data_IF_430504751813
#
_entry.id   IF_430504751813
#
_cell.length_a   1.000
_cell.length_b   1.000
_cell.length_c   1.000
_cell.angle_alpha   90.00
_cell.angle_beta   90.00
_cell.angle_gamma   90.00
#
_symmetry.space_group_name_H-M   'P 1'
#
loop_
_entity.id
_entity.type
_entity.pdbx_description
1 polymer ?
#
# COMPACT_ATOMS: atom_id res chain seq x y z
N UNK A 1 35.42 -6.86 -96.95
CA UNK A 1 36.08 -5.74 -96.30
C UNK A 1 35.36 -5.21 -95.24
N UNK A 2 35.67 -6.25 -93.87
CA UNK A 2 35.07 -5.76 -92.31
C UNK A 2 35.75 -6.25 -91.34
N UNK A 3 35.95 -5.29 -90.31
CA UNK A 3 36.40 -5.35 -89.44
C UNK A 3 35.73 -5.89 -88.49
N UNK A 4 35.77 -6.91 -87.81
CA UNK A 4 35.50 -7.32 -86.26
C UNK A 4 36.04 -6.28 -85.05
N UNK A 5 35.73 -5.80 -84.29
CA UNK A 5 36.56 -5.71 -83.20
C UNK A 5 35.73 -6.36 -81.88
N UNK A 6 36.29 -7.23 -81.27
CA UNK A 6 35.51 -7.79 -79.93
C UNK A 6 35.89 -7.06 -79.21
N UNK A 7 34.85 -6.41 -78.09
CA UNK A 7 35.19 -5.82 -76.94
C UNK A 7 35.46 -6.97 -76.17
N UNK A 8 36.18 -7.01 -75.21
CA UNK A 8 36.78 -7.14 -73.60
C UNK A 8 36.08 -6.54 -72.84
N UNK A 9 35.47 -7.59 -71.95
CA UNK A 9 34.44 -7.03 -71.21
C UNK A 9 35.23 -7.57 -69.55
N UNK A 10 36.08 -6.99 -68.66
CA UNK A 10 36.84 -7.30 -67.85
C UNK A 10 35.86 -8.21 -67.00
N UNK A 11 37.00 -9.28 -66.24
CA UNK A 11 36.69 -10.13 -65.45
C UNK A 11 36.56 -9.92 -63.95
N UNK A 12 36.91 -8.45 -63.47
CA UNK A 12 36.86 -7.52 -62.26
C UNK A 12 35.56 -7.81 -61.55
N UNK A 13 34.39 -7.80 -61.91
CA UNK A 13 33.56 -7.37 -61.53
C UNK A 13 32.62 -8.72 -60.61
N UNK A 14 32.98 -9.80 -61.06
CA UNK A 14 32.64 -10.94 -60.41
C UNK A 14 33.48 -11.54 -58.51
N UNK A 15 34.47 -11.11 -58.79
CA UNK A 15 35.38 -11.07 -57.66
C UNK A 15 35.34 -10.04 -56.23
N UNK A 16 34.57 -9.06 -56.98
CA UNK A 16 34.04 -8.11 -55.56
C UNK A 16 32.71 -8.81 -54.83
N UNK A 17 31.89 -8.97 -55.84
CA UNK A 17 30.58 -9.33 -54.79
C UNK A 17 30.96 -10.84 -54.43
N UNK A 18 32.48 -11.97 -54.68
CA UNK A 18 32.45 -12.74 -53.87
C UNK A 18 33.10 -13.15 -52.24
N UNK A 19 33.90 -11.88 -52.60
CA UNK A 19 34.57 -11.39 -50.78
C UNK A 19 33.45 -10.10 -50.68
N UNK A 20 32.46 -9.49 -50.64
CA UNK A 20 31.56 -9.14 -50.01
C UNK A 20 30.32 -10.03 -48.96
N UNK A 21 30.30 -10.98 -50.04
CA UNK A 21 29.40 -12.29 -49.15
C UNK A 21 30.59 -13.29 -48.64
N UNK A 22 31.57 -13.39 -48.50
CA UNK A 22 32.23 -14.04 -47.21
C UNK A 22 32.91 -12.68 -46.17
N UNK A 23 33.17 -11.91 -46.84
CA UNK A 23 32.89 -10.77 -45.10
C UNK A 23 32.05 -10.47 -44.41
N UNK A 24 30.44 -10.91 -45.16
CA UNK A 24 29.04 -10.51 -44.29
C UNK A 24 28.80 -11.50 -43.88
N UNK A 25 29.70 -13.01 -44.27
CA UNK A 25 29.02 -14.70 -43.40
C UNK A 25 30.02 -14.30 -42.00
N UNK A 26 31.41 -13.45 -42.46
CA UNK A 26 32.26 -13.50 -41.58
C UNK A 26 31.97 -12.99 -40.15
N UNK A 27 31.23 -11.78 -40.81
CA UNK A 27 30.67 -11.18 -39.74
C UNK A 27 29.44 -11.59 -38.77
N UNK A 28 28.70 -11.75 -39.37
CA UNK A 28 27.55 -12.69 -38.64
C UNK A 28 27.63 -13.75 -37.85
N UNK A 29 28.83 -14.56 -38.13
CA UNK A 29 29.49 -15.76 -37.22
C UNK A 29 29.86 -15.15 -36.10
N UNK A 30 30.81 -14.13 -35.91
CA UNK A 30 31.22 -13.33 -35.28
C UNK A 30 29.95 -12.51 -34.15
N UNK A 31 29.26 -12.00 -34.68
CA UNK A 31 27.74 -11.29 -33.97
C UNK A 31 27.58 -12.41 -33.20
N UNK A 32 27.07 -13.88 -34.25
CA UNK A 32 26.65 -14.84 -33.24
C UNK A 32 27.40 -15.32 -32.14
N UNK A 33 29.01 -15.62 -32.20
CA UNK A 33 29.72 -15.97 -31.37
C UNK A 33 29.92 -14.24 -29.82
N UNK A 34 29.48 -13.70 -30.09
CA UNK A 34 29.06 -12.53 -29.31
C UNK A 34 28.24 -12.78 -28.31
N UNK A 35 26.94 -13.23 -28.66
CA UNK A 35 26.02 -13.34 -28.65
C UNK A 35 25.65 -14.42 -27.45
N UNK A 36 26.47 -15.50 -27.90
CA UNK A 36 26.44 -16.99 -27.38
C UNK A 36 27.40 -16.55 -25.64
N UNK A 37 28.25 -16.27 -25.75
CA UNK A 37 29.96 -15.59 -24.82
C UNK A 37 28.75 -14.24 -23.91
N UNK A 38 27.68 -13.35 -24.29
CA UNK A 38 26.98 -13.03 -23.80
C UNK A 38 26.05 -13.90 -22.76
N UNK A 39 24.93 -14.65 -23.80
CA UNK A 39 24.27 -15.79 -22.84
C UNK A 39 25.27 -16.30 -21.56
N UNK A 40 26.26 -17.29 -22.12
CA UNK A 40 27.22 -17.67 -21.09
C UNK A 40 27.37 -17.04 -19.91
N UNK A 41 27.74 -15.84 -19.90
CA UNK A 41 27.92 -15.23 -18.96
C UNK A 41 26.74 -14.76 -17.72
N UNK A 42 25.44 -14.10 -18.41
CA UNK A 42 24.08 -14.20 -18.22
C UNK A 42 23.72 -15.53 -17.02
N UNK A 43 24.06 -16.99 -17.27
CA UNK A 43 24.03 -17.55 -17.03
C UNK A 43 24.92 -17.94 -16.09
N UNK A 44 26.38 -17.95 -16.33
CA UNK A 44 27.12 -18.33 -15.22
C UNK A 44 27.16 -16.96 -13.99
N UNK A 45 26.22 -15.84 -14.29
CA UNK A 45 26.19 -15.18 -13.02
C UNK A 45 24.99 -15.55 -12.24
N UNK A 46 23.95 -15.82 -13.06
CA UNK A 46 22.70 -16.32 -12.34
C UNK A 46 22.83 -18.06 -11.97
N UNK A 47 23.72 -18.58 -11.91
CA UNK A 47 24.09 -19.88 -11.41
C UNK A 47 24.83 -19.36 -10.14
N UNK A 48 26.10 -18.15 -10.10
CA UNK A 48 26.57 -18.07 -8.95
C UNK A 48 25.54 -17.67 -7.95
N UNK A 49 25.02 -16.82 -8.28
CA UNK A 49 23.71 -16.03 -7.75
C UNK A 49 22.87 -17.30 -6.94
N UNK A 50 22.37 -18.30 -7.49
CA UNK A 50 21.72 -19.33 -7.37
C UNK A 50 22.76 -20.67 -6.13
N UNK A 51 23.96 -20.26 -6.13
CA UNK A 51 24.88 -21.28 -5.55
C UNK A 51 25.07 -20.62 -4.38
N UNK A 52 25.09 -18.93 -4.64
CA UNK A 52 25.33 -18.37 -2.84
C UNK A 52 24.04 -18.45 -2.44
N UNK A 53 22.60 -18.43 -2.61
CA UNK A 53 21.38 -18.74 -2.17
C UNK A 53 21.53 -20.49 -1.37
N UNK A 54 22.51 -21.11 -1.83
CA UNK A 54 22.13 -23.04 -1.35
C UNK A 54 23.71 -22.83 -0.51
N UNK A 55 24.44 -22.06 -0.18
CA UNK A 55 25.97 -22.21 0.84
C UNK A 55 25.16 -21.66 2.11
N UNK A 56 24.37 -20.66 2.15
CA UNK A 56 22.94 -20.85 3.37
C UNK A 56 22.44 -21.21 3.98
N UNK A 57 21.87 -22.34 3.66
CA UNK A 57 21.31 -23.15 4.55
C UNK A 57 22.35 -24.46 5.44
N UNK A 58 22.64 -23.81 6.56
CA UNK A 58 23.69 -24.65 6.71
C UNK A 58 22.77 -25.02 8.16
N UNK A 59 22.60 -26.38 8.49
CA UNK A 59 22.20 -26.61 10.23
C UNK A 59 22.46 -26.09 10.89
N UNK A 60 21.30 -25.82 12.06
CA UNK A 60 21.62 -25.11 13.47
C UNK A 60 21.49 -26.32 14.41
N UNK A 61 22.15 -26.32 15.49
CA UNK A 61 21.66 -27.40 16.73
C UNK A 61 20.98 -26.67 17.64
N UNK A 62 19.69 -27.48 17.64
CA UNK A 62 18.68 -27.28 19.24
C UNK A 62 19.69 -27.02 20.43
N UNK A 63 19.24 -26.04 20.17
CA UNK A 63 19.73 -25.34 22.12
C UNK A 63 18.63 -24.13 22.24
N UNK A 64 18.34 -24.68 23.37
CA UNK A 64 17.31 -24.05 24.53
C UNK A 64 17.69 -22.77 24.19
N UNK A 65 16.96 -21.64 23.71
CA UNK A 65 17.21 -20.02 24.24
C UNK A 65 16.35 -18.79 24.29
N UNK A 66 16.71 -18.54 25.38
CA UNK A 66 15.93 -16.82 25.39
C UNK A 66 16.04 -16.36 23.79
N UNK A 67 14.35 -15.76 23.44
CA UNK A 67 14.69 -15.17 21.89
C UNK A 67 14.86 -13.95 21.96
N UNK A 68 16.00 -13.41 21.54
CA UNK A 68 17.18 -12.55 21.02
C UNK A 68 17.63 -12.55 19.23
N UNK A 69 16.05 -11.74 18.97
CA UNK A 69 15.73 -11.79 17.58
C UNK A 69 16.65 -10.36 17.24
N UNK A 70 17.52 -10.92 16.36
CA UNK A 70 18.18 -10.41 15.53
C UNK A 70 17.51 -10.69 13.96
N UNK A 71 16.96 -9.20 13.91
CA UNK A 71 16.75 -9.82 12.50
C UNK A 71 17.63 -9.06 11.09
N UNK A 72 18.33 -9.85 10.29
CA UNK A 72 19.04 -9.89 9.47
C UNK A 72 19.36 -11.20 8.37
N UNK A 73 18.51 -10.48 7.56
CA UNK A 73 18.59 -10.92 6.27
C UNK A 73 17.86 -11.02 5.35
N UNK A 74 18.05 -10.12 4.46
CA UNK A 74 17.17 -10.48 2.65
C UNK A 74 15.95 -10.09 2.81
N UNK A 75 15.64 -8.32 2.07
CA UNK A 75 14.15 -8.49 1.26
C UNK A 75 14.98 -7.15 0.06
N UNK A 76 15.66 -7.94 -0.87
CA UNK A 76 15.60 -6.77 -1.86
C UNK A 76 14.16 -7.31 -2.52
N UNK A 77 13.09 -6.32 -1.74
CA UNK A 77 12.09 -5.76 -2.62
C UNK A 77 12.11 -5.42 -3.72
N UNK A 78 12.05 -6.05 -5.20
CA UNK A 78 11.86 -5.44 -6.42
C UNK A 78 9.90 -4.71 -6.51
N UNK A 79 10.36 -3.34 -5.74
CA UNK A 79 8.90 -2.58 -5.46
C UNK A 79 8.53 -2.54 -7.50
N UNK A 80 7.78 -3.37 -8.42
CA UNK A 80 7.47 -3.29 -9.62
C UNK A 80 5.95 -1.93 -9.22
N UNK A 81 6.53 -0.49 -9.11
CA UNK A 81 5.91 0.25 -9.46
C UNK A 81 5.45 0.12 -11.24
N UNK A 82 4.14 0.13 -11.08
CA UNK A 82 3.38 -0.32 -12.68
C UNK A 82 3.61 1.27 -13.22
N UNK A 83 4.06 1.76 -14.17
CA UNK A 83 3.93 3.00 -14.96
C UNK A 83 3.82 2.31 -15.76
N UNK A 84 2.43 2.95 -16.21
CA UNK A 84 1.30 2.84 -17.30
C UNK A 84 2.23 3.48 -17.96
N UNK A 85 2.96 3.81 -19.15
CA UNK A 85 3.24 4.66 -20.18
C UNK A 85 2.39 5.37 -20.48
N UNK A 86 2.51 7.19 -20.68
CA UNK A 86 1.11 7.85 -21.05
C UNK A 86 1.16 7.57 -22.81
N UNK A 87 -0.18 7.20 -22.81
CA UNK A 87 -0.83 7.72 -24.35
C UNK A 87 -0.85 8.91 -24.25
N UNK A 88 -0.19 9.27 -25.05
CA UNK A 88 -0.32 10.84 -26.03
C UNK A 88 -1.82 11.72 -26.08
N UNK A 89 -2.27 12.56 -24.96
CA UNK A 89 -3.38 13.49 -25.45
C UNK A 89 -3.23 14.57 -25.62
N UNK A 90 -3.29 15.44 -26.35
CA UNK A 90 -3.42 16.12 -27.70
C UNK A 90 -3.42 17.17 -26.43
N UNK A 91 -2.04 18.55 -26.81
CA UNK A 91 -2.47 19.88 -26.49
C UNK A 91 -4.04 19.98 -27.11
N UNK A 92 -4.65 20.91 -25.90
CA UNK A 92 -5.65 22.26 -26.13
C UNK A 92 -5.37 22.69 -25.50
N UNK A 93 -5.01 24.46 -25.33
CA UNK A 93 -4.84 25.32 -24.96
C UNK A 93 -6.02 25.91 -24.06
N UNK A 94 -5.50 26.34 -22.53
CA UNK A 94 -6.47 26.85 -22.07
C UNK A 94 -5.39 28.38 -21.45
N UNK A 95 -6.53 29.12 -21.68
CA UNK A 95 -5.98 30.66 -21.55
C UNK A 95 -5.85 30.75 -20.07
N UNK A 96 -4.84 32.21 -20.09
CA UNK A 96 -4.99 32.70 -18.38
C UNK A 96 -5.94 33.31 -17.40
N UNK A 97 -6.09 33.11 -16.74
CA UNK A 97 -7.45 34.15 -15.98
C UNK A 97 -6.68 34.98 -15.22
N UNK A 98 -6.02 35.76 -15.20
CA UNK A 98 -5.52 37.07 -13.89
C UNK A 98 -7.41 37.25 -13.52
N UNK A 99 -6.86 36.98 -12.03
CA UNK A 99 -7.59 37.44 -11.14
C UNK A 99 -6.94 38.58 -10.39
N UNK A 100 -7.62 40.29 -10.72
CA UNK A 100 -7.20 40.90 -10.12
C UNK A 100 -7.96 41.14 -8.65
N UNK A 101 -6.62 41.41 -7.85
CA UNK A 101 -7.71 41.66 -6.14
C UNK A 101 -7.21 43.56 -5.85
N UNK A 102 -9.10 44.10 -5.77
CA UNK A 102 -8.88 45.37 -6.00
C UNK A 102 -8.46 46.26 -4.60
N UNK A 103 -7.52 47.02 -4.79
CA UNK A 103 -7.07 48.12 -3.37
C UNK A 103 -7.92 48.77 -3.15
N UNK A 104 -8.27 49.20 -1.99
CA UNK A 104 -8.91 50.49 -0.87
C UNK A 104 -8.86 50.58 0.32
N UNK A 105 -8.25 50.94 1.24
CA UNK A 105 -7.93 52.31 0.90
C UNK A 105 -7.01 52.85 2.61
N UNK A 106 -5.74 53.60 2.10
CA UNK A 106 -5.88 55.13 2.77
C UNK A 106 -5.28 54.87 4.48
N UNK A 107 -4.19 55.22 5.02
CA UNK A 107 -3.47 55.93 6.17
C UNK A 107 -2.75 56.50 6.50
N UNK A 108 -1.90 56.85 6.01
CA UNK A 108 -0.20 58.07 6.24
C UNK A 108 0.24 57.37 7.50
N UNK A 109 1.43 57.48 7.12
CA UNK A 109 2.89 58.04 7.23
C UNK A 109 3.41 58.34 8.37
N UNK A 110 4.85 58.10 8.13
CA UNK A 110 5.71 58.85 8.48
C UNK A 110 7.28 58.19 7.76
N UNK A 111 8.02 58.84 6.97
CA UNK A 111 9.33 58.92 7.25
C UNK A 111 10.27 58.24 8.24
N UNK A 112 11.18 57.64 7.46
CA UNK A 112 12.86 57.81 7.66
C UNK A 112 13.92 57.21 6.78
N UNK A 113 14.87 57.23 5.79
CA UNK A 113 15.36 57.06 4.74
C UNK A 113 16.68 56.13 5.87
N UNK A 114 17.72 55.05 5.05
CA UNK A 114 18.48 55.27 4.49
C UNK A 114 19.51 53.82 3.54
N UNK A 115 19.55 53.89 2.90
CA UNK A 115 21.06 53.00 2.70
C UNK A 115 20.64 51.40 1.98
N UNK A 116 20.84 51.47 0.67
CA UNK A 116 20.61 50.06 -0.11
C UNK A 116 22.02 49.49 -0.08
N UNK A 117 21.91 48.47 -0.07
CA UNK A 117 22.22 47.17 -0.61
C UNK A 117 21.46 46.02 -1.26
N UNK A 118 22.04 45.59 -2.60
CA UNK A 118 21.52 44.82 -3.24
C UNK A 118 21.77 43.35 -2.84
N UNK A 119 21.06 42.66 -1.92
CA UNK A 119 21.43 41.40 -1.86
C UNK A 119 20.53 40.22 -2.79
N UNK A 120 20.84 39.22 -3.09
CA UNK A 120 19.91 38.25 -3.59
C UNK A 120 19.64 37.31 -2.90
N UNK A 121 18.05 37.52 -2.53
CA UNK A 121 17.69 36.57 -1.64
C UNK A 121 17.25 35.23 -1.92
N UNK A 122 18.35 34.01 -1.60
CA UNK A 122 18.37 32.75 -1.70
C UNK A 122 17.42 32.80 -0.56
N UNK A 123 16.11 32.18 -0.99
CA UNK A 123 15.56 31.53 -0.55
C UNK A 123 15.84 30.56 0.59
N UNK A 124 16.04 30.91 2.31
CA UNK A 124 16.12 30.37 3.40
C UNK A 124 15.38 29.74 3.56
N UNK A 125 14.80 28.54 3.89
CA UNK A 125 13.82 28.02 4.52
C UNK A 125 13.84 27.72 5.70
N UNK A 126 14.42 28.78 6.70
CA UNK A 126 14.24 28.98 8.33
C UNK A 126 13.47 28.84 8.91
N UNK A 127 12.07 28.32 8.54
CA UNK A 127 10.73 28.08 9.89
C UNK A 127 11.24 27.40 10.56
N UNK A 128 11.48 27.23 11.63
CA UNK A 128 11.32 26.29 12.97
C UNK A 128 10.18 25.89 13.18
N UNK A 129 9.37 26.21 12.81
CA UNK A 129 8.25 26.23 13.74
C UNK A 129 6.81 25.72 12.94
N UNK A 130 7.31 24.80 11.86
CA UNK A 130 6.23 24.21 10.75
C UNK A 130 5.51 23.09 12.21
N UNK A 131 4.58 23.64 12.58
CA UNK A 131 3.61 23.01 13.71
C UNK A 131 3.66 21.85 14.15
N UNK A 132 4.23 20.74 13.17
CA UNK A 132 3.79 19.28 13.26
C UNK A 132 5.16 18.09 13.15
N UNK A 133 5.80 18.40 14.33
CA UNK A 133 7.03 17.39 15.07
C UNK A 133 7.87 18.11 15.55
N UNK A 134 8.56 17.88 16.34
CA UNK A 134 10.12 18.01 16.27
C UNK A 134 10.99 18.50 15.40
N UNK A 135 11.68 19.25 15.24
CA UNK A 135 12.89 19.22 13.84
C UNK A 135 14.06 18.96 14.85
N UNK A 136 14.53 17.99 13.95
CA UNK A 136 16.30 17.07 14.70
C UNK A 136 17.54 17.99 13.60
N UNK A 137 18.04 18.00 14.11
CA UNK A 137 19.65 18.44 13.42
C UNK A 137 19.90 17.62 12.54
N UNK A 138 20.92 17.30 11.41
CA UNK A 138 21.44 16.22 11.21
C UNK A 138 22.70 15.85 12.41
N UNK A 139 22.99 16.45 12.97
CA UNK A 139 24.14 15.62 14.35
C UNK A 139 23.18 14.85 14.68
N UNK A 140 21.94 15.51 15.23
CA UNK A 140 21.10 14.50 16.22
C UNK A 140 20.97 13.43 15.44
N UNK A 141 20.36 13.08 14.50
CA UNK A 141 20.22 12.13 13.47
C UNK A 141 21.45 11.00 13.33
N UNK A 142 22.46 11.45 12.92
CA UNK A 142 23.37 11.08 13.09
C UNK A 142 24.02 10.27 14.49
N UNK A 143 24.01 10.89 15.15
CA UNK A 143 24.45 10.66 16.82
C UNK A 143 23.03 8.97 17.01
N UNK A 144 21.74 9.18 16.94
CA UNK A 144 21.27 8.58 16.80
C UNK A 144 21.20 6.81 16.14
N UNK A 145 21.40 7.40 14.76
CA UNK A 145 21.58 6.59 13.71
C UNK A 145 23.62 6.14 13.74
N UNK A 146 24.26 6.64 14.63
CA UNK A 146 25.44 5.88 14.78
C UNK A 146 26.35 6.10 13.39
N UNK A 147 25.81 7.37 12.89
CA UNK A 147 26.59 7.98 11.53
C UNK A 147 26.05 7.06 10.47
N UNK A 148 24.72 6.37 10.30
CA UNK A 148 23.86 5.51 9.72
C UNK A 148 24.54 4.57 9.08
N UNK A 149 25.02 3.69 10.62
CA UNK A 149 25.56 2.21 10.28
C UNK A 149 24.81 1.35 10.02
N UNK A 150 25.32 0.50 8.92
CA UNK A 150 25.01 -0.39 8.56
C UNK A 150 24.24 -1.68 8.89
N UNK A 151 24.85 -1.96 10.70
CA UNK A 151 24.19 -2.93 10.77
C UNK A 151 22.52 -1.75 11.83
N UNK A 152 22.45 -0.82 11.99
CA UNK A 152 21.10 -0.18 12.13
C UNK A 152 20.37 -0.22 11.26
N UNK A 153 20.20 -0.26 10.03
CA UNK A 153 19.45 -0.73 8.55
C UNK A 153 18.46 -2.08 8.91
N UNK A 154 17.32 -1.29 9.37
CA UNK A 154 16.32 -2.23 9.37
C UNK A 154 15.45 -2.21 8.33
N UNK A 155 15.44 -1.69 7.27
CA UNK A 155 14.74 -1.60 5.65
C UNK A 155 15.07 -0.76 5.02
N UNK A 156 15.04 -1.26 3.30
CA UNK A 156 15.41 -0.62 2.05
C UNK A 156 14.62 -0.75 1.06
N UNK A 157 14.10 0.33 0.85
CA UNK A 157 13.07 0.48 -0.21
C UNK A 157 13.30 1.53 -1.33
N UNK A 158 12.56 1.73 -2.66
CA UNK A 158 13.16 2.06 -3.34
C UNK A 158 12.89 3.85 -3.42
N UNK A 159 12.14 4.03 -1.85
CA UNK A 159 11.92 5.67 -1.47
C UNK A 159 13.23 5.95 -0.55
N UNK A 160 13.85 4.84 0.03
CA UNK A 160 14.56 5.38 0.52
C UNK A 160 15.39 4.32 2.04
N UNK A 161 16.06 4.29 2.37
CA UNK A 161 16.78 3.95 3.43
C UNK A 161 16.12 4.03 5.20
N UNK A 162 15.97 3.06 5.79
CA UNK A 162 14.85 3.09 7.21
C UNK A 162 16.18 2.48 8.12
N UNK A 163 16.71 3.66 9.62
CA UNK A 163 17.65 3.23 10.20
C UNK A 163 16.86 3.01 11.72
N UNK A 164 17.27 1.98 12.47
CA UNK A 164 17.04 1.56 14.15
C UNK A 164 17.76 3.11 14.69
N UNK A 165 17.35 4.36 15.39
CA UNK A 165 18.48 4.68 16.02
C UNK A 165 18.04 5.34 17.74
N UNK A 166 18.89 5.59 18.08
CA UNK A 166 18.47 6.12 20.00
C UNK A 166 18.90 7.51 19.83
N UNK A 167 17.49 7.74 20.44
CA UNK A 167 18.10 9.12 20.20
C UNK A 167 18.89 9.58 22.20
N UNK A 168 19.07 11.04 22.44
CA UNK A 168 19.94 11.15 23.83
C UNK A 168 19.15 10.70 24.91
N UNK A 169 17.44 11.19 24.92
CA UNK A 169 16.81 10.75 25.74
C UNK A 169 16.60 9.14 26.16
N UNK A 170 17.29 8.36 25.10
CA UNK A 170 17.56 6.59 24.93
C UNK A 170 15.78 6.59 24.49
N UNK A 171 15.50 7.25 24.23
CA UNK A 171 14.01 6.81 22.70
C UNK A 171 14.35 6.23 21.77
N UNK A 172 13.99 4.94 21.95
CA UNK A 172 14.33 4.68 20.22
C UNK A 172 12.75 5.40 19.33
N UNK A 173 14.03 5.55 17.99
CA UNK A 173 13.03 6.03 16.44
C UNK A 173 13.75 4.78 15.29
N UNK A 174 12.68 4.86 14.89
CA UNK A 174 13.09 4.55 12.90
C UNK A 174 13.17 5.76 12.10
N UNK A 175 14.15 6.17 11.05
CA UNK A 175 15.01 6.99 11.03
C UNK A 175 14.55 6.66 9.34
N UNK A 176 13.55 7.24 8.40
CA UNK A 176 13.52 6.83 7.12
C UNK A 176 14.32 8.17 6.40
N UNK A 177 15.61 7.62 6.02
CA UNK A 177 16.01 8.74 4.87
C UNK A 177 15.81 8.66 3.56
N UNK A 178 15.22 9.38 3.04
CA UNK A 178 15.02 9.22 2.04
C UNK A 178 15.73 9.84 0.62
N UNK A 179 15.44 8.94 -0.31
CA UNK A 179 16.80 8.90 -1.92
C UNK A 179 16.64 10.48 -2.72
N UNK A 180 17.42 11.30 -2.82
CA UNK A 180 16.87 12.57 -3.28
C UNK A 180 16.86 11.87 -5.00
N UNK A 181 16.69 11.51 -5.96
CA UNK A 181 16.03 11.16 -6.96
C UNK A 181 15.36 12.76 -7.59
N UNK A 182 15.50 13.19 -8.21
CA UNK A 182 15.44 14.30 -8.91
C UNK A 182 14.14 14.67 -8.58
N UNK A 183 14.21 14.95 -6.86
CA UNK A 183 13.43 15.87 -6.35
C UNK A 183 12.03 15.00 -6.09
N UNK A 184 11.96 13.93 -5.46
CA UNK A 184 11.08 12.35 -5.15
C UNK A 184 11.43 12.79 -3.61
N UNK A 185 12.36 13.23 -3.17
CA UNK A 185 12.30 13.31 -1.25
C UNK A 185 11.56 13.94 -1.01
N UNK A 186 11.85 15.75 -1.44
CA UNK A 186 11.06 16.52 -1.13
C UNK A 186 9.48 16.29 -1.37
N UNK A 187 9.00 15.39 -2.80
CA UNK A 187 7.32 15.01 -2.74
C UNK A 187 7.29 14.37 -1.85
N UNK A 188 8.06 13.26 -1.56
CA UNK A 188 7.05 12.35 -0.69
C UNK A 188 7.55 13.26 1.09
N UNK A 189 8.45 13.54 1.51
CA UNK A 189 8.93 14.47 2.60
C UNK A 189 7.46 15.58 2.78
N UNK A 190 7.03 16.12 2.05
CA UNK A 190 6.26 16.85 2.11
C UNK A 190 4.58 16.15 2.52
N UNK A 191 4.47 15.31 1.47
CA UNK A 191 3.06 14.47 1.33
C UNK A 191 3.00 13.79 2.61
N UNK A 192 3.77 12.51 3.60
CA UNK A 192 4.33 12.33 4.85
C UNK A 192 4.01 13.42 6.01
N UNK A 193 4.33 14.35 6.16
CA UNK A 193 4.56 15.32 7.01
C UNK A 193 3.11 16.10 7.37
N UNK A 194 2.52 16.26 5.85
CA UNK A 194 1.23 17.13 5.83
C UNK A 194 0.09 16.14 5.99
N UNK A 195 0.15 14.49 5.52
CA UNK A 195 -0.79 13.72 5.89
C UNK A 195 -0.74 12.93 7.60
N UNK A 196 0.14 13.18 7.81
CA UNK A 196 0.58 12.17 9.30
C UNK A 196 1.38 13.23 10.54
N UNK A 197 1.95 14.51 10.36
CA UNK A 197 2.47 14.95 11.28
C UNK A 197 1.85 14.84 12.68
N UNK A 198 0.48 15.95 12.35
CA UNK A 198 -0.75 15.85 13.22
C UNK A 198 -1.40 14.60 13.71
N UNK A 199 -1.25 13.25 13.28
CA UNK A 199 -1.89 12.23 13.16
C UNK A 199 -1.28 11.23 14.71
N UNK A 200 -2.52 11.04 15.87
CA UNK A 200 -2.30 10.64 16.77
C UNK A 200 -3.27 9.31 16.67
N UNK A 201 -3.09 7.92 16.44
CA UNK A 201 -3.73 6.90 16.62
C UNK A 201 -2.87 5.69 16.70
N UNK A 202 -2.99 4.69 17.60
CA UNK A 202 -2.93 3.25 18.67
C UNK A 202 -2.39 2.61 17.21
N UNK A 203 -3.16 2.88 15.99
CA UNK A 203 -3.01 2.07 14.80
C UNK A 203 -2.38 2.26 13.58
N UNK A 204 -1.45 3.70 13.58
CA UNK A 204 -1.19 4.53 12.74
C UNK A 204 0.47 4.85 13.49
N UNK A 205 1.57 4.62 12.62
CA UNK A 205 2.82 4.61 13.14
C UNK A 205 3.27 6.83 13.04
N UNK A 206 3.12 6.68 14.20
CA UNK A 206 3.39 8.05 14.61
C UNK A 206 4.59 8.73 14.48
N UNK A 207 4.27 9.53 13.59
CA UNK A 207 5.63 10.90 12.90
C UNK A 207 6.20 11.33 14.18
N UNK A 208 7.37 11.10 14.90
CA UNK A 208 8.18 11.96 16.00
C UNK A 208 8.79 13.13 15.91
N UNK A 209 9.05 13.23 14.53
CA UNK A 209 10.12 14.57 13.75
C UNK A 209 10.63 14.36 12.82
N UNK A 210 11.45 14.98 12.43
CA UNK A 210 11.73 15.24 10.82
C UNK A 210 13.34 15.98 10.93
N UNK A 211 14.10 16.03 9.72
CA UNK A 211 15.53 16.35 9.66
C UNK A 211 15.08 16.75 8.06
N UNK A 212 15.41 18.29 7.64
CA UNK A 212 15.65 18.77 6.49
C UNK A 212 16.69 19.48 6.74
N UNK A 213 18.22 19.30 5.96
CA UNK A 213 19.37 20.12 5.77
C UNK A 213 19.73 19.68 4.19
N UNK A 214 19.89 20.72 4.15
CA UNK A 214 20.32 21.10 2.19
C UNK A 214 19.67 20.48 1.76
N UNK A 215 19.89 19.46 0.58
CA UNK A 215 19.06 17.87 0.21
C UNK A 215 18.61 17.24 0.15
N UNK A 216 18.96 16.99 1.50
CA UNK A 216 18.26 16.15 2.57
C UNK A 216 17.35 15.88 3.27
N UNK A 217 16.40 15.12 3.23
CA UNK A 217 14.92 14.67 4.16
C UNK A 217 15.13 13.05 4.33
N UNK A 218 14.69 13.47 5.80
CA UNK A 218 14.61 12.22 7.10
C UNK A 218 13.15 12.53 7.67
N UNK A 219 12.90 11.50 7.50
CA UNK A 219 11.69 11.52 8.64
C UNK A 219 11.72 10.34 9.88
N UNK A 220 11.48 10.91 11.30
CA UNK A 220 11.65 10.20 12.18
C UNK A 220 10.46 9.77 13.22
N UNK A 221 10.09 8.48 12.83
CA UNK A 221 9.26 7.44 13.44
C UNK A 221 9.39 6.98 14.74
N UNK A 222 8.32 7.24 15.60
CA UNK A 222 8.45 6.05 16.38
C UNK A 222 9.02 4.49 16.15
N UNK A 223 9.94 3.96 16.83
CA UNK A 223 9.82 2.35 16.53
C UNK A 223 8.84 1.22 16.87
N UNK A 224 8.67 0.32 15.89
CA UNK A 224 8.15 -0.95 15.60
C UNK A 224 8.98 -2.06 15.92
N UNK A 225 8.70 -2.52 17.01
CA UNK A 225 9.56 -3.83 17.26
C UNK A 225 9.70 -4.75 16.57
N UNK A 226 8.34 -5.51 16.03
CA UNK A 226 7.86 -7.01 15.59
C UNK A 226 8.55 -7.11 14.13
N UNK A 227 8.75 -5.76 13.31
CA UNK A 227 8.79 -5.77 11.85
C UNK A 227 7.72 -5.27 11.08
N UNK A 228 7.36 -5.85 10.21
CA UNK A 228 6.00 -5.46 9.39
C UNK A 228 5.70 -7.25 9.36
N UNK A 229 4.41 -7.14 8.61
CA UNK A 229 3.63 -8.49 8.63
C UNK A 229 4.21 -9.31 7.40
N UNK A 230 4.60 -8.72 6.06
CA UNK A 230 4.88 -9.20 4.97
C UNK A 230 6.30 -10.86 5.50
N UNK A 231 7.38 -9.89 6.50
CA UNK A 231 8.32 -10.71 6.97
C UNK A 231 7.68 -12.04 7.75
N UNK A 232 6.75 -11.83 8.11
CA UNK A 232 5.96 -12.86 9.15
C UNK A 232 4.99 -14.17 8.18
N UNK A 233 4.60 -13.38 7.19
CA UNK A 233 3.77 -14.30 6.45
C UNK A 233 4.30 -14.98 5.56
N UNK A 234 5.39 -14.42 4.86
CA UNK A 234 5.89 -14.98 3.93
C UNK A 234 7.53 -15.10 4.05
N UNK A 235 8.18 -14.92 5.42
CA UNK A 235 9.49 -14.91 5.51
C UNK A 235 9.55 -16.58 6.35
N UNK A 236 11.06 -16.46 6.29
CA UNK A 236 10.99 -18.30 6.56
C UNK A 236 11.18 -17.71 8.35
N UNK A 237 9.40 -18.74 9.07
CA UNK A 237 9.28 -18.47 10.52
C UNK A 237 9.38 -20.01 10.87
N UNK A 238 9.66 -20.54 10.77
CA UNK A 238 9.89 -22.05 10.68
C UNK A 238 8.27 -22.78 10.73
N UNK A 239 8.62 -24.53 10.78
CA UNK A 239 7.05 -25.20 10.58
C UNK A 239 5.76 -24.78 10.72
N UNK A 240 5.50 -23.34 12.24
CA UNK A 240 4.54 -23.48 12.88
C UNK A 240 4.63 -22.06 12.23
N UNK A 241 3.53 -21.13 12.23
CA UNK A 241 3.52 -19.84 12.04
C UNK A 241 3.27 -19.37 13.35
N UNK A 242 3.91 -18.22 14.00
CA UNK A 242 3.89 -17.71 15.56
C UNK A 242 2.06 -16.85 15.30
N UNK A 243 1.94 -16.14 13.78
CA UNK A 243 0.56 -15.79 13.66
C UNK A 243 -0.70 -16.55 13.71
N UNK A 244 -1.48 -17.15 15.18
CA UNK A 244 -2.38 -18.02 14.71
C UNK A 244 -3.57 -17.04 14.54
N UNK A 245 -4.76 -17.76 14.18
CA UNK A 245 -5.44 -17.29 14.01
C UNK A 245 -6.27 -15.99 14.31
N UNK A 246 -6.32 -15.97 15.61
CA UNK A 246 -6.52 -14.85 16.69
C UNK A 246 -5.50 -13.92 16.61
N UNK A 247 -4.61 -14.07 16.23
CA UNK A 247 -3.38 -12.62 16.07
C UNK A 247 -3.48 -12.19 15.29
N UNK A 248 -3.90 -13.15 13.61
CA UNK A 248 -4.02 -12.50 12.44
C UNK A 248 -5.23 -11.61 12.45
N UNK A 249 -6.80 -11.99 12.86
CA UNK A 249 -7.70 -11.49 12.96
C UNK A 249 -7.29 -9.93 13.88
N UNK A 250 -6.85 -9.98 14.78
CA UNK A 250 -6.44 -9.03 15.97
C UNK A 250 -5.47 -8.11 14.82
N UNK A 251 -4.34 -8.26 13.80
CA UNK A 251 -4.01 -7.61 13.01
C UNK A 251 -5.16 -6.57 12.09
N UNK A 252 -5.57 -7.53 11.63
CA UNK A 252 -6.95 -7.12 10.59
C UNK A 252 -7.57 -5.96 11.16
N UNK A 253 -8.16 -6.24 12.16
CA UNK A 253 -9.30 -5.67 13.18
C UNK A 253 -8.35 -4.19 13.32
N UNK A 254 -6.85 -4.64 13.95
CA UNK A 254 -6.13 -3.06 14.33
C UNK A 254 -5.85 -2.21 13.13
N UNK A 255 -5.36 -2.67 11.60
CA UNK A 255 -5.44 -2.11 10.46
C UNK A 255 -6.38 -1.40 10.13
N UNK A 256 -8.02 -2.48 10.16
CA UNK A 256 -9.07 -1.48 9.84
C UNK A 256 -9.28 -0.63 10.72
N UNK A 257 -9.17 -0.41 11.83
CA UNK A 257 -9.03 0.41 12.88
C UNK A 257 -8.39 2.05 12.21
N UNK A 258 -6.97 1.70 12.45
CA UNK A 258 -6.26 2.17 11.94
C UNK A 258 -6.87 3.06 10.10
N UNK A 259 -7.31 2.39 8.93
CA UNK A 259 -7.61 3.09 8.05
C UNK A 259 -8.90 3.62 8.05
N UNK A 260 -9.95 3.27 9.60
CA UNK A 260 -11.13 3.90 9.70
C UNK A 260 -11.15 5.73 10.48
N UNK A 261 -9.82 5.55 10.96
CA UNK A 261 -9.23 7.05 11.14
C UNK A 261 -8.80 7.96 10.50
N UNK A 262 -8.36 7.36 9.36
CA UNK A 262 -7.96 8.06 8.22
C UNK A 262 -8.70 8.75 7.76
N UNK A 263 -10.35 8.10 7.52
CA UNK A 263 -10.79 7.65 6.10
C UNK A 263 -12.37 8.85 6.78
N UNK A 264 -12.19 8.44 8.21
CA UNK A 264 -14.15 8.49 8.90
C UNK A 264 -13.42 9.54 10.25
N UNK A 265 -12.63 9.73 10.71
CA UNK A 265 -12.08 10.41 11.63
C UNK A 265 -10.82 11.30 11.46
N UNK A 266 -10.73 11.42 10.42
CA UNK A 266 -9.74 13.17 9.50
C UNK A 266 -10.86 14.16 8.73
N UNK A 267 -10.14 15.52 9.04
CA UNK A 267 -10.97 16.52 7.60
C UNK A 267 -9.48 17.10 7.79
N UNK A 268 -9.11 17.21 6.56
CA UNK A 268 -9.57 16.20 5.30
C UNK A 268 -9.08 15.09 5.63
N UNK A 269 -9.93 13.67 4.44
CA UNK A 269 -9.68 12.74 4.66
C UNK A 269 -8.17 12.46 4.10
N UNK A 270 -7.47 11.29 4.34
CA UNK A 270 -5.99 10.84 3.97
C UNK A 270 -6.47 9.27 3.65
N UNK A 271 -6.18 9.34 2.45
CA UNK A 271 -6.23 7.95 1.55
C UNK A 271 -5.04 7.58 1.53
N UNK A 272 -4.70 6.44 2.01
CA UNK A 272 -3.36 5.65 2.37
C UNK A 272 -2.64 5.50 0.77
N UNK A 273 -3.38 4.58 -0.13
CA UNK A 273 -3.13 4.17 -1.56
C UNK A 273 -1.79 3.16 -1.90
N UNK A 274 -1.35 2.98 -0.70
CA UNK A 274 -0.23 1.55 -0.41
C UNK A 274 -0.32 0.85 0.80
N UNK A 275 -1.75 -0.02 0.52
CA UNK A 275 -1.97 -0.67 1.73
C UNK A 275 -1.82 -2.20 1.15
N UNK A 276 -0.71 -2.98 2.10
CA UNK A 276 -0.29 -4.15 2.04
C UNK A 276 0.57 -4.39 3.39
N UNK A 277 0.96 -6.29 2.97
CA UNK A 277 1.52 -6.55 4.23
C UNK A 277 2.70 -5.91 4.46
N UNK A 278 3.88 -5.26 3.56
CA UNK A 278 5.02 -4.66 4.59
C UNK A 278 4.96 -3.00 4.83
N UNK A 279 3.56 -2.41 4.80
CA UNK A 279 3.48 -0.90 5.04
C UNK A 279 2.79 -1.59 6.70
N UNK A 280 2.09 -2.98 7.19
CA UNK A 280 1.96 -3.38 8.18
C UNK A 280 2.48 -3.47 9.08
N UNK A 281 3.37 -2.73 10.20
CA UNK A 281 4.07 -3.14 11.14
C UNK A 281 2.96 -3.30 12.49
N UNK A 282 3.89 -4.54 13.34
CA UNK A 282 3.31 -5.17 14.46
C UNK A 282 4.28 -4.97 15.57
N UNK A 283 3.61 -4.26 16.77
CA UNK A 283 3.68 -4.21 18.27
C UNK A 283 4.11 -5.80 18.82
N UNK A 284 4.70 -5.52 20.31
CA UNK A 284 5.06 -6.69 21.01
C UNK A 284 3.71 -7.10 21.26
N UNK A 285 2.93 -6.80 21.24
CA UNK A 285 1.60 -7.39 21.17
C UNK A 285 0.72 -7.96 20.23
N UNK A 286 1.01 -8.02 18.93
CA UNK A 286 0.93 -8.23 17.93
C UNK A 286 -0.66 -7.32 17.45
N UNK A 287 -0.18 -6.39 18.08
CA UNK A 287 -1.19 -5.07 17.03
C UNK A 287 -0.67 -4.53 15.92
N UNK A 288 -1.43 -4.32 15.01
CA UNK A 288 -1.04 -3.76 13.64
C UNK A 288 -0.86 -2.05 13.89
N UNK A 289 0.37 -1.54 13.41
CA UNK A 289 0.49 0.11 12.66
C UNK A 289 0.48 0.26 11.53
N UNK A 290 -0.19 1.21 10.64
CA UNK A 290 -0.20 1.15 9.65
C UNK A 290 0.73 2.27 9.26
N UNK A 291 1.58 1.98 8.28
CA UNK A 291 3.06 2.65 7.87
C UNK A 291 3.30 3.02 6.82
N UNK A 292 4.16 4.12 6.76
CA UNK A 292 5.00 4.92 4.73
C UNK A 292 3.66 5.47 4.46
N UNK A 293 3.67 6.54 4.46
CA UNK A 293 2.48 7.70 4.01
C UNK A 293 2.90 8.27 2.67
N UNK A 294 4.01 8.04 2.19
CA UNK A 294 4.74 8.72 0.97
C UNK A 294 3.92 8.76 0.12
N UNK A 295 2.94 8.09 -0.09
CA UNK A 295 1.71 8.03 -1.31
C UNK A 295 0.54 8.82 -0.88
N UNK A 296 0.71 8.70 0.22
CA UNK A 296 -1.01 9.20 0.98
C UNK A 296 -1.65 10.76 -0.50
N UNK A 297 -2.68 11.02 0.29
CA UNK A 297 -3.82 11.78 -0.40
C UNK A 297 -4.91 12.35 0.25
N UNK A 298 -4.80 13.65 1.13
CA UNK A 298 -5.69 14.43 1.47
C UNK A 298 -7.05 14.20 0.56
N UNK A 299 -8.25 14.26 1.27
CA UNK A 299 -9.71 14.26 0.25
C UNK A 299 -10.74 15.38 1.23
N UNK A 300 -10.61 16.15 0.75
CA UNK A 300 -11.55 17.19 1.25
C UNK A 300 -12.99 16.85 0.95
N UNK A 301 -13.89 17.64 2.04
CA UNK A 301 -15.11 16.85 2.13
C UNK A 301 -15.99 16.52 0.94
N UNK A 302 -15.81 18.57 0.23
CA UNK A 302 -16.51 18.37 -0.95
C UNK A 302 -16.33 17.69 -2.06
N UNK A 303 -15.15 16.74 -2.28
CA UNK A 303 -14.84 15.85 -2.80
C UNK A 303 -15.13 14.21 -3.02
N UNK A 304 -16.06 13.99 -3.75
CA UNK A 304 -15.66 12.09 -3.73
C UNK A 304 -14.79 11.52 -4.52
N UNK A 305 -13.91 12.24 -5.18
CA UNK A 305 -12.73 11.23 -5.60
C UNK A 305 -11.78 12.46 -6.14
N UNK A 306 -10.67 12.08 -6.44
CA UNK A 306 -9.66 12.90 -6.55
C UNK A 306 -8.88 11.89 -8.00
N UNK A 307 -9.08 12.55 -9.44
CA UNK A 307 -7.90 12.20 -10.41
C UNK A 307 -6.61 12.07 -9.98
N UNK A 308 -5.95 10.98 -10.14
CA UNK A 308 -4.46 10.96 -10.13
C UNK A 308 -3.46 10.22 -10.64
N UNK A 309 -2.61 10.23 -11.08
CA UNK A 309 -1.76 8.69 -11.70
C UNK A 309 -1.55 7.99 -10.52
N UNK A 310 -2.21 6.63 -11.30
CA UNK A 310 -1.95 5.39 -10.83
C UNK A 310 -0.91 5.26 -9.96
N UNK A 311 -0.32 4.99 -8.62
CA UNK A 311 0.55 4.50 -7.65
C UNK A 311 -0.34 3.53 -6.70
N UNK A 312 0.88 2.84 -6.27
CA UNK A 312 0.49 1.76 -4.91
C UNK A 312 0.99 0.75 -5.60
N UNK A 313 1.23 -0.79 -4.91
CA UNK A 313 1.71 -1.90 -5.06
C UNK A 313 0.98 -2.93 -6.08
N UNK A 314 1.62 -3.47 -7.25
CA UNK A 314 0.64 -4.32 -7.48
C UNK A 314 0.39 -5.57 -7.33
N UNK A 315 -1.25 -6.02 -7.25
CA UNK A 315 -1.88 -6.81 -6.58
C UNK A 315 -2.88 -6.66 -5.47
N UNK A 316 -2.59 -5.06 -4.86
CA UNK A 316 -3.15 -4.56 -3.90
C UNK A 316 -4.25 -2.99 -5.05
N UNK A 317 -3.71 -2.88 -5.87
CA UNK A 317 -4.58 -1.25 -6.43
C UNK A 317 -5.74 -2.40 -7.13
N UNK A 318 -6.74 -1.32 -6.88
CA UNK A 318 -8.11 -1.60 -7.22
C UNK A 318 -8.27 -1.70 -8.68
N UNK A 319 -9.24 -2.33 -9.44
CA UNK A 319 -8.93 -1.97 -10.85
C UNK A 319 -9.94 -0.94 -11.32
N UNK A 320 -10.73 0.05 -10.91
CA UNK A 320 -11.36 1.11 -10.75
C UNK A 320 -10.02 2.38 -10.67
N UNK A 321 -9.17 2.17 -10.01
CA UNK A 321 -8.44 3.28 -9.95
C UNK A 321 -7.30 2.73 -10.50
N UNK A 322 -6.90 1.75 -11.04
CA UNK A 322 -6.21 1.12 -12.03
C UNK A 322 -6.49 1.87 -13.95
N UNK A 323 -7.65 1.56 -13.93
CA UNK A 323 -8.17 1.82 -15.23
C UNK A 323 -8.55 3.35 -15.11
N UNK A 324 -9.18 3.89 -14.25
CA UNK A 324 -9.58 5.85 -14.54
C UNK A 324 -8.57 6.59 -13.70
N UNK A 325 -7.77 6.35 -13.20
CA UNK A 325 -7.10 7.31 -11.95
C UNK A 325 -7.95 7.96 -11.17
N UNK A 326 -9.30 7.92 -10.75
CA UNK A 326 -10.18 7.96 -9.82
C UNK A 326 -10.00 7.51 -8.76
N UNK A 327 -8.89 7.79 -7.39
CA UNK A 327 -9.21 7.54 -6.25
C UNK A 327 -10.02 8.14 -5.37
N UNK A 328 -10.49 7.53 -3.98
CA UNK A 328 -11.05 7.45 -3.05
C UNK A 328 -10.77 6.54 -1.72
N UNK A 329 -11.85 6.72 -0.79
CA UNK A 329 -11.31 5.99 0.05
C UNK A 329 -11.83 4.19 0.21
N UNK A 330 -12.43 4.54 -0.88
CA UNK A 330 -13.18 2.93 -1.39
C UNK A 330 -11.92 2.40 -2.06
N UNK A 331 -10.49 2.81 -2.44
CA UNK A 331 -9.63 1.94 -2.99
C UNK A 331 -8.73 1.72 -1.88
N UNK A 332 -8.70 2.30 -0.79
CA UNK A 332 -7.72 1.62 -0.10
C UNK A 332 -8.93 0.19 0.89
N UNK A 333 -9.71 0.23 1.04
CA UNK A 333 -10.84 -0.85 1.07
C UNK A 333 -10.83 -2.00 0.29
N UNK A 334 -10.55 -2.24 -1.15
CA UNK A 334 -9.97 -3.03 -2.12
C UNK A 334 -8.69 -3.50 -1.74
N UNK A 335 -7.55 -2.46 -1.30
CA UNK A 335 -6.19 -2.99 -1.11
C UNK A 335 -6.37 -3.86 0.13
N UNK A 336 -7.56 -3.20 1.41
CA UNK A 336 -7.77 -3.95 2.73
C UNK A 336 -8.03 -5.11 2.67
N UNK A 337 -9.05 -5.91 1.48
CA UNK A 337 -9.60 -6.69 1.07
C UNK A 337 -8.79 -7.52 0.80
N UNK A 338 -7.60 -7.33 -0.23
CA UNK A 338 -6.73 -8.35 -0.79
C UNK A 338 -5.73 -8.70 0.61
N UNK A 339 -5.37 -7.52 1.54
CA UNK A 339 -4.62 -7.70 2.84
C UNK A 339 -5.01 -8.85 3.58
N UNK A 340 -6.45 -8.38 3.91
CA UNK A 340 -7.26 -9.42 4.58
C UNK A 340 -6.84 -11.16 4.05
N UNK A 341 -7.83 -11.44 2.73
CA UNK A 341 -7.04 -12.73 1.87
C UNK A 341 -5.74 -13.07 2.11
N UNK A 342 -4.34 -12.37 2.48
CA UNK A 342 -3.07 -12.56 2.46
C UNK A 342 -3.24 -12.79 3.49
N UNK A 343 -3.56 -12.70 4.32
CA UNK A 343 -3.57 -12.97 6.29
C UNK A 343 -3.92 -14.17 6.39
N UNK A 344 -5.40 -14.26 5.45
CA UNK A 344 -6.17 -15.47 5.69
C UNK A 344 -5.58 -16.68 5.45
N UNK A 345 -4.59 -16.49 4.54
CA UNK A 345 -4.78 -17.75 2.96
C UNK A 345 -2.70 -17.93 3.55
N UNK A 346 -2.02 -17.01 3.74
CA UNK A 346 -0.84 -16.98 3.93
C UNK A 346 -0.21 -17.08 2.23
N UNK A 347 -0.60 -16.50 1.57
CA UNK A 347 -0.58 -16.26 0.07
C UNK A 347 -0.15 -14.97 -0.24
N UNK A 348 0.90 -14.61 -1.24
CA UNK A 348 0.83 -13.50 -1.64
C UNK A 348 -0.15 -13.12 -2.63
N UNK A 349 -0.38 -11.85 -3.15
CA UNK A 349 -1.71 -11.28 -3.98
C UNK A 349 -1.24 -11.81 -5.58
N UNK A 350 0.21 -11.81 -5.91
CA UNK A 350 0.34 -12.39 -7.14
C UNK A 350 1.66 -13.32 -7.31
N UNK A 351 1.46 -14.92 -7.42
CA UNK A 351 2.29 -15.71 -7.13
C UNK A 351 2.46 -16.02 -8.72
N UNK A 352 3.56 -15.96 -9.19
CA UNK A 352 3.99 -16.45 -10.52
C UNK A 352 4.49 -17.68 -10.27
N UNK A 353 4.74 -18.85 -9.51
CA UNK A 353 4.72 -19.87 -9.15
C UNK A 353 3.53 -20.99 -9.81
N UNK A 354 2.21 -20.37 -9.47
CA UNK A 354 1.38 -20.96 -9.75
C UNK A 354 0.80 -21.06 -10.55
N UNK A 355 -0.26 -22.02 -11.34
CA UNK A 355 -0.79 -21.75 -12.58
C UNK A 355 -1.60 -20.44 -12.96
N UNK A 356 -2.12 -20.57 -14.31
CA UNK A 356 -2.31 -19.06 -15.01
C UNK A 356 -3.68 -18.69 -13.94
N UNK A 357 -4.84 -20.09 -13.69
CA UNK A 357 -5.82 -19.12 -12.65
C UNK A 357 -5.44 -19.50 -11.58
N UNK A 358 -4.69 -19.68 -10.61
CA UNK A 358 -4.41 -19.55 -9.61
C UNK A 358 -2.99 -18.27 -9.04
N UNK A 359 -2.38 -17.29 -10.28
CA UNK A 359 -1.88 -16.88 -10.00
C UNK A 359 -2.08 -15.57 -9.16
N UNK A 360 -3.18 -15.13 -9.52
CA UNK A 360 -3.89 -13.92 -8.96
C UNK A 360 -4.46 -14.42 -7.30
N UNK A 361 -4.16 -13.96 -6.34
CA UNK A 361 -5.26 -14.62 -4.79
C UNK A 361 -6.62 -13.68 -5.37
N UNK A 362 -6.89 -12.75 -5.81
CA UNK A 362 -8.21 -12.16 -5.34
C UNK A 362 -8.82 -13.21 -6.84
N UNK A 363 -8.32 -13.69 -7.78
CA UNK A 363 -9.13 -14.47 -8.41
C UNK A 363 -9.18 -16.01 -8.29
N UNK A 364 -8.36 -16.88 -7.45
CA UNK A 364 -8.43 -17.76 -6.59
C UNK A 364 -9.26 -18.17 -5.59
N UNK A 365 -9.58 -17.03 -4.60
CA UNK A 365 -10.11 -17.14 -3.60
C UNK A 365 -11.44 -16.82 -4.22
N UNK A 366 -12.09 -16.57 -4.52
CA UNK A 366 -13.27 -16.10 -5.71
C UNK A 366 -13.53 -17.22 -6.12
N UNK A 367 -12.62 -18.41 -7.20
CA UNK A 367 -12.97 -19.73 -6.98
C UNK A 367 -12.98 -20.79 -6.19
N UNK A 368 -12.26 -20.53 -5.12
CA UNK A 368 -12.53 -21.32 -4.21
C UNK A 368 -13.88 -21.20 -3.25
N UNK A 369 -14.17 -19.65 -3.16
CA UNK A 369 -15.52 -19.34 -1.98
C UNK A 369 -16.41 -20.03 -3.12
N UNK A 370 -16.44 -19.62 -4.21
CA UNK A 370 -18.04 -19.96 -5.12
C UNK A 370 -17.79 -21.48 -5.35
N UNK A 371 -16.73 -22.54 -5.88
CA UNK A 371 -16.52 -23.81 -5.24
C UNK A 371 -16.99 -24.77 -4.13
N UNK A 372 -17.57 -23.42 -3.11
CA UNK A 372 -17.59 -24.10 -1.46
C UNK A 372 -16.39 -24.57 -0.68
N UNK A 373 -15.50 -24.34 -1.24
CA UNK A 373 -14.11 -25.00 -0.54
C UNK A 373 -13.54 -23.88 -0.17
N UNK A 374 -14.41 -23.24 0.74
CA UNK A 374 -13.82 -21.80 1.29
C UNK A 374 -13.20 -22.31 2.85
N UNK A 375 -13.00 -23.64 3.32
CA UNK A 375 -11.99 -23.84 4.49
C UNK A 375 -10.47 -24.43 4.09
N UNK A 376 -10.27 -24.78 2.90
CA UNK A 376 -9.46 -24.49 2.62
C UNK A 376 -8.25 -23.81 1.74
N UNK A 377 -8.88 -22.79 2.37
CA UNK A 377 -8.42 -21.45 2.20
C UNK A 377 -7.36 -20.47 3.16
N UNK A 378 -8.03 -21.62 4.71
CA UNK A 378 -6.88 -21.35 5.56
C UNK A 378 -5.34 -21.63 5.22
N UNK A 379 -4.58 -21.11 5.93
CA UNK A 379 -2.92 -20.69 5.66
C UNK A 379 -2.80 -22.16 6.47
N UNK A 380 -2.33 -23.32 5.68
CA UNK A 380 -2.03 -24.69 6.43
C UNK A 380 -1.00 -24.83 7.87
N UNK A 381 0.07 -23.17 7.73
CA UNK A 381 0.93 -23.08 8.80
C UNK A 381 0.35 -22.55 10.10
N UNK A 382 -0.73 -22.50 9.70
CA UNK A 382 -2.05 -22.04 11.47
C UNK A 382 -1.84 -23.25 12.12
N UNK A 383 -2.13 -23.44 13.28
CA UNK A 383 -1.59 -25.02 13.85
C UNK A 383 -3.39 -25.26 14.51
N UNK A 384 -3.78 -24.31 14.76
CA UNK A 384 -5.10 -24.63 15.84
C UNK A 384 -6.38 -23.52 14.39
N UNK A 385 -7.46 -24.71 13.51
CA UNK A 385 -7.83 -23.91 12.53
C UNK A 385 -9.30 -23.05 13.59
N UNK A 386 -9.65 -22.11 12.17
CA UNK A 386 -10.52 -21.27 12.84
C UNK A 386 -11.76 -22.26 13.10
N UNK A 387 -12.99 -21.47 13.86
CA UNK A 387 -14.26 -21.98 13.84
C UNK A 387 -14.69 -21.72 12.86
N UNK A 388 -15.87 -22.73 11.65
CA UNK A 388 -16.43 -22.08 10.67
C UNK A 388 -17.24 -20.91 10.55
N UNK A 389 -17.71 -20.65 11.80
CA UNK A 389 -18.43 -18.79 11.78
C UNK A 389 -17.55 -18.29 12.23
N UNK A 390 -16.57 -17.80 12.19
CA UNK A 390 -15.10 -16.78 11.94
C UNK A 390 -14.41 -16.58 11.00
N UNK A 391 -14.15 -18.29 10.32
CA UNK A 391 -13.42 -18.33 9.14
C UNK A 391 -14.97 -17.56 8.03
N UNK A 392 -16.21 -17.92 8.08
CA UNK A 392 -16.97 -17.55 6.87
C UNK A 392 -17.34 -16.00 7.56
N UNK A 393 -17.05 -15.39 8.07
CA UNK A 393 -17.15 -13.94 8.28
C UNK A 393 -15.76 -13.52 7.56
N UNK A 394 -14.83 -13.89 8.10
CA UNK A 394 -13.74 -13.22 7.28
C UNK A 394 -13.86 -12.89 6.04
N UNK A 395 -13.94 -14.53 5.13
CA UNK A 395 -14.39 -14.63 4.04
C UNK A 395 -15.16 -13.49 3.49
N UNK A 396 -16.75 -13.23 3.98
CA UNK A 396 -17.57 -12.42 3.83
C UNK A 396 -17.38 -11.15 3.75
N UNK A 397 -16.02 -10.70 4.82
CA UNK A 397 -15.83 -9.41 4.37
C UNK A 397 -14.62 -9.26 3.66
N UNK A 398 -13.62 -10.08 3.24
CA UNK A 398 -13.01 -10.22 2.14
C UNK A 398 -13.79 -10.18 0.47
N UNK A 399 -14.75 -10.72 0.22
CA UNK A 399 -15.70 -10.08 -0.79
C UNK A 399 -16.24 -9.24 -0.57
N UNK A 400 -16.92 -8.48 0.69
CA UNK A 400 -17.54 -7.67 0.68
C UNK A 400 -16.23 -6.51 -0.10
N UNK A 401 -15.06 -6.35 0.52
CA UNK A 401 -13.96 -5.04 0.20
C UNK A 401 -13.76 -4.97 -1.15
N UNK A 402 -13.60 -6.43 -1.88
CA UNK A 402 -13.05 -6.53 -3.23
C UNK A 402 -14.41 -6.65 -4.51
N UNK A 403 -15.85 -6.12 -3.71
CA UNK A 403 -16.79 -5.72 -5.14
C UNK A 403 -16.04 -4.48 -5.92
N UNK A 404 -16.47 -5.20 -7.22
CA UNK A 404 -16.45 -4.09 -8.29
C UNK A 404 -17.46 -3.26 -8.39
N UNK A 405 -18.52 -3.18 -7.75
CA UNK A 405 -19.08 -1.72 -7.73
C UNK A 405 -18.66 -1.08 -6.52
N UNK A 406 -18.01 -0.30 -6.81
CA UNK A 406 -17.36 0.75 -5.70
C UNK A 406 -18.33 1.15 -4.43
N UNK A 407 -19.39 1.35 -4.65
CA UNK A 407 -20.41 1.58 -3.75
C UNK A 407 -20.66 0.76 -2.81
N UNK A 408 -20.99 -0.52 -3.28
CA UNK A 408 -21.31 -1.65 -2.38
C UNK A 408 -19.77 -1.94 -1.66
N UNK A 409 -18.87 -1.70 -1.72
CA UNK A 409 -17.89 -1.40 -0.57
C UNK A 409 -17.88 -1.15 0.84
N UNK A 410 -17.88 -1.91 1.43
CA UNK A 410 -18.30 -0.96 3.28
C UNK A 410 -17.71 0.16 3.39
N UNK A 411 -17.84 0.92 4.23
CA UNK A 411 -16.64 2.04 4.95
C UNK A 411 -15.89 1.23 6.10
N UNK A 412 -14.43 2.10 5.94
CA UNK A 412 -13.80 1.27 7.16
C UNK A 412 -14.47 0.94 8.67
N UNK A 413 -15.19 1.70 9.12
CA UNK A 413 -15.89 2.08 10.47
C UNK A 413 -16.98 0.34 10.23
N UNK A 414 -17.80 0.58 8.93
CA UNK A 414 -18.66 -0.99 8.69
C UNK A 414 -17.35 -2.28 9.25
N UNK A 415 -17.00 -2.24 8.67
CA UNK A 415 -15.44 -3.47 8.00
C UNK A 415 -15.00 -4.24 9.74
N UNK A 416 -14.69 -2.62 10.61
CA UNK A 416 -14.46 -3.07 12.08
C UNK A 416 -15.68 -3.55 12.60
N UNK A 417 -16.59 -3.69 12.61
CA UNK A 417 -17.67 -3.72 13.23
C UNK A 417 -18.44 -5.38 12.51
N UNK A 418 -17.70 -5.88 11.37
CA UNK A 418 -18.28 -6.67 10.89
C UNK A 418 -17.24 -8.16 11.52
N UNK A 419 -15.86 -7.57 11.41
CA UNK A 419 -14.72 -8.49 11.96
C UNK A 419 -15.10 -9.01 13.18
N UNK A 420 -15.71 -7.58 14.14
CA UNK A 420 -15.60 -7.65 15.91
C UNK A 420 -16.95 -8.75 16.08
N UNK A 421 -17.74 -8.60 15.31
CA UNK A 421 -18.95 -8.84 15.77
C UNK A 421 -19.43 -10.13 16.53
N UNK A 422 -19.61 -10.64 17.47
CA UNK A 422 -19.99 -12.17 17.52
C UNK A 422 -20.69 -12.62 16.76
N UNK A 423 -22.04 -11.73 16.71
CA UNK A 423 -23.05 -12.42 16.13
C UNK A 423 -23.62 -10.81 14.87
N UNK A 424 -22.97 -11.60 13.55
CA UNK A 424 -23.15 -10.66 12.45
C UNK A 424 -24.78 -11.77 12.22
N UNK A 425 -25.81 -10.59 12.07
CA UNK A 425 -27.34 -11.53 11.81
C UNK A 425 -27.05 -11.32 9.91
N UNK A 426 -26.68 -12.86 9.88
CA UNK A 426 -27.02 -13.36 7.83
C UNK A 426 -28.97 -12.99 7.87
N UNK A 427 -29.39 -11.44 8.12
CA UNK A 427 -30.74 -11.56 7.56
C UNK A 427 -30.32 -10.76 5.99
N UNK A 428 -30.67 -12.11 5.17
CA UNK A 428 -31.00 -11.84 3.80
C UNK A 428 -32.30 -11.37 3.71
N UNK A 429 -32.31 -9.63 3.10
CA UNK A 429 -32.89 -8.94 2.63
C UNK A 429 -33.90 -9.59 1.61
N UNK A 430 -33.73 -10.63 1.37
CA UNK A 430 -34.96 -11.30 0.23
C UNK A 430 -35.82 -11.96 0.80
N UNK A 431 -35.97 -11.56 2.14
CA UNK A 431 -37.06 -12.27 2.76
C UNK A 431 -38.61 -11.52 3.09
N UNK A 432 -38.72 -10.30 2.79
CA UNK A 432 -39.74 -9.20 3.00
C UNK A 432 -40.22 -8.70 1.92
N UNK A 433 -40.09 -9.35 0.63
CA UNK A 433 -41.12 -9.42 -0.54
C UNK A 433 -42.24 -10.64 -0.70
N UNK A 434 -42.20 -11.57 -0.27
CA UNK A 434 -42.86 -12.72 -0.32
C UNK A 434 -43.72 -13.12 0.09
N UNK A 435 -43.98 -12.57 1.39
CA UNK A 435 -44.87 -12.39 2.09
C UNK A 435 -46.34 -11.81 3.12
N UNK A 436 -46.59 -10.86 1.28
CA UNK A 436 -47.53 -9.70 1.11
C UNK A 436 -48.44 -10.48 0.19
N UNK A 437 -48.37 -11.49 -0.41
CA UNK A 437 -49.25 -11.94 -1.28
C UNK A 437 -49.73 -13.39 -1.10
N UNK A 438 -50.16 -13.62 0.35
CA UNK A 438 -51.09 -15.06 0.31
C UNK A 438 -52.13 -14.53 1.41
N UNK A 439 -53.40 -13.90 1.05
CA UNK A 439 -54.29 -13.88 1.60
C UNK A 439 -55.43 -14.83 1.05
N UNK A 440 -56.13 -15.94 1.68
CA UNK A 440 -57.06 -16.86 0.76
C UNK A 440 -58.67 -15.71 2.19
N UNK A 441 -59.45 -15.33 0.74
CA UNK A 441 -60.60 -15.00 0.93
C UNK A 441 -61.55 -16.48 1.09
N UNK A 442 -62.52 -15.97 1.80
CA UNK A 442 -63.70 -17.24 2.44
C UNK A 442 -63.70 -17.52 3.96
N UNK A 443 -64.78 -17.19 4.47
CA UNK A 443 -66.28 -16.95 4.42
C UNK A 443 -66.85 -16.53 5.75
N UNK A 444 -67.91 -16.08 5.65
CA UNK A 444 -69.06 -15.52 6.72
C UNK A 444 -69.45 -16.76 7.77
N UNK A 445 -69.74 -16.20 8.94
CA UNK A 445 -71.18 -16.14 9.24
C UNK A 445 -71.26 -16.02 11.02
N UNK A 446 -72.35 -15.33 11.42
CA UNK A 446 -72.97 -15.07 12.83
C UNK A 446 -72.24 -15.02 13.98
N UNK A 447 -72.84 -14.10 14.57
CA UNK A 447 -73.76 -13.57 15.16
C UNK A 447 -73.76 -13.60 17.01
N UNK A 448 -74.07 -12.15 17.10
CA UNK A 448 -74.54 -11.35 18.61
C UNK A 448 -73.78 -11.04 20.27
N UNK A 449 -73.94 -9.75 19.99
CA UNK A 449 -73.58 -9.18 21.51
C UNK A 449 -74.63 -9.29 21.93
N UNK A 450 -75.14 -9.13 23.46
CA UNK A 450 -74.69 -7.77 23.70
C UNK A 450 -73.84 -7.62 25.17
N UNK A 451 -73.20 -6.41 25.43
CA UNK A 451 -73.06 -5.16 26.49
C UNK A 451 -73.85 -5.54 27.60
N UNK A 452 -73.38 -4.88 28.92
CA UNK A 452 -72.41 -3.66 29.46
C UNK A 452 -72.02 -4.33 31.05
N UNK A 453 -70.83 -3.24 31.42
CA UNK A 453 -70.99 -2.41 32.43
C UNK A 453 -69.67 -2.14 33.36
N UNK A 454 -68.76 -1.27 33.14
CA UNK A 454 -68.62 -0.33 34.48
C UNK A 454 -67.99 -0.32 35.86
N UNK A 455 -67.34 0.67 35.97
CA UNK A 455 -66.67 1.71 37.05
C UNK A 455 -65.36 0.58 37.14
N UNK A 456 -64.44 2.04 37.20
CA UNK A 456 -64.33 3.01 37.80
C UNK A 456 -62.38 3.21 38.59
N UNK A 457 -62.06 4.35 38.28
CA UNK A 457 -61.30 4.94 39.31
C UNK A 457 -60.07 5.08 39.63
N UNK A 458 -59.32 6.25 39.39
CA UNK A 458 -58.12 6.64 40.12
C UNK A 458 -57.06 6.73 40.47
N UNK A 459 -55.80 7.23 39.89
CA UNK A 459 -55.06 8.02 41.09
C UNK A 459 -53.95 7.72 41.31
N UNK A 460 -52.75 8.16 41.37
CA UNK A 460 -52.18 9.30 41.01
C UNK A 460 -50.39 9.04 40.90
N UNK A 461 -49.73 9.98 40.79
CA UNK A 461 -48.46 10.49 40.40
C UNK A 461 -47.45 9.64 41.88
N UNK A 462 -46.19 9.94 40.92
CA UNK A 462 -45.01 10.33 41.29
C UNK A 462 -44.06 9.83 41.32
N UNK A 463 -43.01 10.87 40.56
CA UNK A 463 -41.71 11.58 40.63
C UNK A 463 -40.78 10.73 41.63
N UNK A 464 -39.49 10.96 40.00
CA UNK A 464 -38.06 11.28 40.70
C UNK A 464 -37.49 10.37 41.41
N UNK A 465 -36.23 9.81 40.85
CA UNK A 465 -34.79 10.50 40.84
C UNK A 465 -33.91 9.50 40.27
#
# INVERSE_FOLDING_TARGET
MTASTGGHIPEMANKTSFLGLKLFILIIILFSIAVVIVLLFIFLCFRRMLLKKKKRSGTIPLVSVEVKHKPTDLIIEQKQVVEIEDVEAKKNEISELKVEIGKNSEGESSDVSCGGQSETSSLSVEDPNIGWGKWYSMKEVEFATRGFAQENVIGEGGYGIVYRGVLQDGYVVAVKNLFNNKGQAEKEFKVEVEAIGKVRHKNLVRLVGYCADGVRRMLVYEYVDNGNLEQWLHGDVGPISPLTWDIRMRIAVSTAKGLAYLHEGLEPKVVHRDIKSSNILLDKKWNAKVSDFGLAKLLGSEKTHVTTRVMGTFGYVSPEYASTGMLNERSDVYSFGVLLMEIITGRSPIDYSKPPGEMNLVDWFKGMVASRRGDELVDPLIEVQPSPRSLKRALLVCLRCIDLDVIKRPKMGQIVHMLEADDFPFRSEHRTLREKDLVPSHANIYSKDPYPSKHAELAEKSKWR
#
